data_IF_205275823098
#
_entry.id   IF_205275823098
#
_cell.length_a   1.000
_cell.length_b   1.000
_cell.length_c   1.000
_cell.angle_alpha   90.00
_cell.angle_beta   90.00
_cell.angle_gamma   90.00
#
_symmetry.space_group_name_H-M   'P 1'
#
loop_
_entity.id
_entity.type
_entity.pdbx_description
1 polymer ?
#
# COMPACT_ATOMS: atom_id res chain seq x y z
N UNK A 1 4.33 0.13 -25.49
CA UNK A 1 3.37 -0.85 -24.28
C UNK A 1 3.81 -1.36 -24.01
N UNK A 2 4.81 -2.06 -23.56
CA UNK A 2 5.61 -3.42 -23.24
C UNK A 2 4.54 -4.52 -22.45
N UNK A 3 4.48 -5.67 -23.15
CA UNK A 3 3.28 -6.89 -22.85
C UNK A 3 3.70 -7.51 -21.61
N UNK A 4 3.88 -6.91 -20.33
CA UNK A 4 3.97 -7.17 -19.28
C UNK A 4 3.70 -8.77 -18.55
N UNK A 5 3.13 -9.07 -19.33
CA UNK A 5 2.49 -10.21 -18.94
C UNK A 5 3.51 -11.52 -19.87
N UNK A 6 3.86 -11.15 -20.93
CA UNK A 6 4.55 -12.14 -22.05
C UNK A 6 5.99 -11.86 -21.29
N UNK A 7 6.43 -11.13 -20.81
CA UNK A 7 7.90 -10.87 -20.18
C UNK A 7 8.00 -11.79 -18.97
N UNK A 8 7.31 -11.88 -17.98
CA UNK A 8 6.92 -13.15 -16.98
C UNK A 8 6.99 -14.75 -17.66
N UNK A 9 6.17 -14.88 -18.44
CA UNK A 9 5.59 -16.44 -18.87
C UNK A 9 6.66 -17.29 -19.17
N UNK A 10 7.96 -16.64 -19.74
CA UNK A 10 9.23 -17.64 -19.68
C UNK A 10 9.81 -18.41 -18.30
N UNK A 11 9.66 -17.18 -17.20
CA UNK A 11 9.87 -18.02 -16.01
C UNK A 11 9.09 -19.20 -15.40
N UNK A 12 7.90 -19.05 -15.59
CA UNK A 12 6.89 -19.90 -14.97
C UNK A 12 7.00 -21.70 -16.49
N UNK A 13 7.26 -20.88 -17.40
CA UNK A 13 7.30 -22.29 -18.73
C UNK A 13 8.44 -23.03 -17.98
N UNK A 14 9.69 -22.39 -17.77
CA UNK A 14 11.06 -23.12 -17.16
C UNK A 14 10.75 -24.21 -15.49
N UNK A 15 9.99 -23.06 -15.09
CA UNK A 15 9.11 -24.21 -13.79
C UNK A 15 8.53 -25.34 -14.13
N UNK A 16 7.93 -24.98 -15.07
CA UNK A 16 6.97 -26.49 -16.07
C UNK A 16 6.20 -27.27 -14.72
N UNK A 17 6.36 -28.43 -14.82
CA UNK A 17 5.37 -28.93 -13.45
C UNK A 17 5.55 -28.72 -12.24
N UNK A 18 6.57 -28.11 -11.84
CA UNK A 18 6.95 -27.67 -10.81
C UNK A 18 6.20 -26.73 -10.24
N UNK A 19 5.20 -25.73 -10.81
CA UNK A 19 4.30 -24.71 -11.11
C UNK A 19 2.98 -25.42 -9.75
N UNK A 20 2.93 -26.47 -10.30
CA UNK A 20 1.98 -27.29 -9.63
C UNK A 20 1.96 -27.85 -8.31
N UNK A 21 3.37 -28.01 -7.35
CA UNK A 21 3.34 -28.04 -6.51
C UNK A 21 4.11 -26.41 -5.45
N UNK A 22 3.51 -25.63 -6.00
CA UNK A 22 3.85 -24.18 -5.43
C UNK A 22 2.47 -23.93 -4.28
N UNK A 23 2.47 -24.12 -3.28
CA UNK A 23 1.42 -24.27 -2.12
C UNK A 23 1.42 -22.38 -2.06
N UNK A 24 2.22 -21.46 -2.27
CA UNK A 24 1.98 -20.18 -2.19
C UNK A 24 3.35 -19.08 -2.96
N UNK A 25 2.84 -17.91 -3.04
CA UNK A 25 3.39 -17.16 -4.07
C UNK A 25 3.50 -15.76 -3.45
N UNK A 26 3.90 -15.42 -2.61
CA UNK A 26 4.59 -13.98 -2.35
C UNK A 26 5.13 -13.02 -3.22
N UNK A 27 3.88 -12.16 -4.03
CA UNK A 27 3.84 -11.02 -4.84
C UNK A 27 3.68 -9.46 -4.63
N UNK A 28 3.95 -9.03 -5.37
CA UNK A 28 3.43 -7.35 -5.66
C UNK A 28 2.00 -7.58 -6.06
N UNK A 29 0.95 -6.44 -6.22
CA UNK A 29 -0.13 -6.15 -6.82
C UNK A 29 -0.41 -5.98 -7.83
N UNK A 30 0.64 -6.44 -8.89
CA UNK A 30 0.49 -6.88 -10.56
C UNK A 30 -0.26 -7.60 -11.06
N UNK A 31 -1.18 -7.08 -12.06
CA UNK A 31 -2.36 -7.87 -12.05
C UNK A 31 -1.91 -8.68 -13.42
N UNK A 32 -0.37 -8.74 -14.06
CA UNK A 32 -0.23 -9.27 -14.96
C UNK A 32 0.54 -10.67 -14.68
N UNK A 33 0.91 -10.52 -13.33
CA UNK A 33 1.78 -11.22 -12.72
C UNK A 33 0.88 -12.29 -12.09
N UNK A 34 -0.86 -11.94 -11.42
CA UNK A 34 -1.54 -12.62 -10.65
C UNK A 34 -2.06 -13.56 -11.74
N UNK A 35 -2.32 -13.37 -13.00
CA UNK A 35 -2.72 -14.06 -14.06
C UNK A 35 -2.09 -14.87 -14.36
N UNK A 36 -0.72 -14.68 -14.41
CA UNK A 36 0.41 -15.80 -14.72
C UNK A 36 0.83 -17.07 -13.65
N UNK A 37 0.97 -16.38 -12.80
CA UNK A 37 0.20 -17.50 -11.09
C UNK A 37 -1.05 -17.98 -10.65
N UNK A 38 -2.05 -17.84 -11.26
CA UNK A 38 -3.27 -18.25 -11.58
C UNK A 38 -3.59 -19.26 -12.59
N UNK A 39 -2.60 -18.93 -13.28
CA UNK A 39 -2.23 -20.15 -14.51
C UNK A 39 -1.57 -21.01 -14.67
N UNK A 40 -0.17 -20.74 -14.54
CA UNK A 40 0.53 -21.52 -14.13
C UNK A 40 0.37 -22.41 -12.62
N UNK A 41 0.06 -22.30 -11.48
CA UNK A 41 0.27 -22.12 -10.26
C UNK A 41 -1.02 -22.07 -9.33
N UNK A 42 -1.99 -23.26 -10.07
CA UNK A 42 -3.67 -22.78 -9.58
C UNK A 42 -3.56 -23.66 -8.45
N UNK A 43 -3.19 -23.90 -7.36
CA UNK A 43 -2.96 -24.35 -6.13
C UNK A 43 -2.43 -23.57 -4.98
N UNK A 44 -1.25 -22.38 -5.79
CA UNK A 44 -0.61 -21.44 -4.93
C UNK A 44 -1.65 -20.25 -4.48
N UNK A 45 -2.10 -20.18 -2.56
CA UNK A 45 -2.26 -19.07 -2.50
C UNK A 45 -1.15 -17.86 -3.06
N UNK A 46 -2.23 -16.57 -3.62
CA UNK A 46 -1.73 -15.36 -3.19
C UNK A 46 -1.25 -14.63 -2.19
N UNK A 47 -0.02 -14.11 -1.73
CA UNK A 47 0.32 -13.50 -0.33
C UNK A 47 1.01 -12.46 -0.88
N UNK A 48 0.61 -10.93 -0.62
CA UNK A 48 0.73 -9.63 -1.33
C UNK A 48 2.05 -9.30 0.04
N UNK A 49 2.76 -9.01 -1.03
CA UNK A 49 3.68 -7.79 0.08
C UNK A 49 3.15 -7.06 1.01
N UNK A 50 3.67 -6.83 1.82
CA UNK A 50 3.39 -5.66 2.89
C UNK A 50 3.37 -4.54 2.70
N UNK A 51 4.62 -4.01 2.00
CA UNK A 51 5.21 -3.04 1.69
C UNK A 51 4.52 -2.41 0.37
N UNK A 52 4.37 -2.94 -0.39
CA UNK A 52 3.20 -2.70 -1.63
C UNK A 52 2.22 -2.52 -1.15
N UNK A 53 1.05 -3.11 -0.61
CA UNK A 53 -0.44 -2.60 0.14
C UNK A 53 -0.04 -1.56 0.47
N UNK A 54 0.77 -1.69 1.85
CA UNK A 54 1.15 -0.25 2.72
C UNK A 54 1.24 1.35 1.65
N UNK A 55 2.27 0.77 0.80
CA UNK A 55 2.78 2.29 -0.46
C UNK A 55 1.75 2.33 -0.95
N UNK A 56 0.51 1.15 -1.70
CA UNK A 56 -0.38 1.43 -2.35
C UNK A 56 -1.56 2.29 -1.83
N UNK A 57 -1.90 2.01 -0.09
CA UNK A 57 -2.90 2.82 0.07
C UNK A 57 -2.39 3.92 0.96
N UNK A 58 -1.07 4.42 1.00
CA UNK A 58 -0.49 5.28 1.22
C UNK A 58 -0.24 6.42 0.07
N UNK A 59 -0.69 6.07 -1.32
CA UNK A 59 -0.91 6.81 -2.08
C UNK A 59 -2.39 7.34 -2.70
N UNK A 60 -2.93 6.36 -2.40
CA UNK A 60 -4.36 5.66 -3.50
C UNK A 60 -5.51 6.82 -2.20
N UNK A 61 -5.45 6.33 -1.29
CA UNK A 61 -6.21 7.20 -0.19
C UNK A 61 -5.73 8.34 0.59
N UNK A 62 -4.05 7.83 1.22
CA UNK A 62 -3.83 8.57 2.62
C UNK A 62 -3.63 10.14 2.00
N UNK A 63 -3.04 10.06 0.84
CA UNK A 63 -2.83 11.55 0.03
C UNK A 63 -3.83 12.54 -0.01
N UNK A 64 -5.05 11.22 -0.74
CA UNK A 64 -6.21 12.06 -0.80
C UNK A 64 -6.64 12.92 0.44
N UNK A 65 -6.82 12.78 1.09
CA UNK A 65 -7.07 12.97 2.45
C UNK A 65 -6.44 13.83 2.97
N UNK A 66 -5.38 13.77 3.11
CA UNK A 66 -3.73 14.47 3.37
C UNK A 66 -4.03 16.29 2.25
N UNK A 67 -4.51 16.02 0.96
CA UNK A 67 -4.49 16.95 0.15
C UNK A 67 -5.53 17.88 0.49
N UNK A 68 -6.68 17.09 0.91
CA UNK A 68 -7.78 17.74 1.09
C UNK A 68 -7.88 18.53 2.55
N UNK A 69 -7.25 17.85 3.24
CA UNK A 69 -7.41 18.71 4.72
C UNK A 69 -5.96 19.99 4.97
N UNK A 70 -5.31 19.52 4.20
CA UNK A 70 -4.16 20.71 3.91
C UNK A 70 -4.65 22.29 2.88
N UNK A 71 -5.93 21.58 2.52
CA UNK A 71 -6.20 22.90 1.65
C UNK A 71 -7.76 23.68 2.86
N UNK A 72 -8.44 22.65 3.69
CA UNK A 72 -9.03 23.57 4.62
C UNK A 72 -8.36 24.31 5.58
N UNK A 73 -7.16 23.77 5.76
CA UNK A 73 -6.22 24.69 6.66
C UNK A 73 -4.77 26.04 5.91
N UNK A 74 -5.40 26.00 4.42
CA UNK A 74 -4.62 26.97 3.68
C UNK A 74 -4.50 28.43 4.86
N UNK A 75 -5.25 28.65 5.11
CA UNK A 75 -5.51 30.18 6.07
C UNK A 75 -4.36 29.85 7.92
N UNK A 76 -4.32 28.74 8.13
CA UNK A 76 -3.03 27.99 9.12
C UNK A 76 -2.01 27.11 9.02
N UNK A 77 -0.71 28.41 8.09
CA UNK A 77 0.47 27.58 7.69
C UNK A 77 0.87 26.60 8.58
N UNK A 78 0.91 27.09 10.06
CA UNK A 78 1.60 26.07 11.06
C UNK A 78 0.90 24.53 10.98
N UNK A 79 -0.55 24.78 10.86
CA UNK A 79 -1.10 23.22 10.80
C UNK A 79 -0.81 22.44 9.97
N UNK A 80 -1.07 23.43 8.88
CA UNK A 80 -0.94 22.55 7.42
C UNK A 80 0.31 21.95 7.11
N UNK A 81 1.30 22.62 7.76
CA UNK A 81 2.71 22.21 7.88
C UNK A 81 2.53 20.69 8.48
N UNK A 82 2.20 20.69 9.67
CA UNK A 82 2.16 19.29 10.32
C UNK A 82 1.56 18.07 9.60
N UNK A 83 -0.09 18.75 8.83
CA UNK A 83 -0.91 17.64 7.87
C UNK A 83 0.00 17.56 6.86
N UNK A 84 0.88 17.96 6.05
CA UNK A 84 1.84 17.78 4.59
C UNK A 84 2.68 16.64 5.11
N UNK A 85 3.14 16.62 6.39
CA UNK A 85 4.49 15.72 6.94
C UNK A 85 3.78 14.34 7.90
N UNK A 86 2.34 14.72 8.20
CA UNK A 86 1.69 13.03 8.42
C UNK A 86 1.48 11.69 7.67
N UNK A 87 1.89 11.85 6.49
CA UNK A 87 1.62 10.57 5.77
C UNK A 87 2.23 9.27 6.09
N UNK A 88 3.50 9.21 6.60
CA UNK A 88 4.41 7.95 7.44
C UNK A 88 3.98 7.54 8.53
N UNK A 89 3.37 9.06 9.06
CA UNK A 89 2.86 9.11 10.91
C UNK A 89 1.26 8.08 10.60
N UNK A 90 0.71 7.84 9.54
CA UNK A 90 -0.33 7.34 9.02
C UNK A 90 -0.35 5.73 8.77
N UNK A 91 0.95 5.78 8.26
CA UNK A 91 0.71 4.23 8.06
C UNK A 91 1.54 3.70 8.69
N UNK A 92 2.05 3.62 9.69
CA UNK A 92 2.90 2.91 10.74
C UNK A 92 1.57 1.97 11.77
N UNK A 93 2.27 1.27 12.11
CA UNK A 93 1.36 0.46 12.89
C UNK A 93 1.39 1.04 14.50
N UNK A 94 0.64 1.18 14.77
CA UNK A 94 0.18 1.98 16.66
C UNK A 94 1.16 1.37 17.13
N UNK A 95 1.56 -0.15 17.49
CA UNK A 95 2.16 -0.66 18.81
C UNK A 95 4.19 -0.20 17.99
N UNK A 96 4.06 0.11 17.08
CA UNK A 96 5.75 1.19 16.55
C UNK A 96 5.60 2.30 16.83
N UNK A 97 4.68 2.54 17.13
CA UNK A 97 4.99 4.32 17.18
C UNK A 97 5.65 5.01 18.48
N UNK A 98 6.76 6.03 18.45
CA UNK A 98 7.30 6.32 19.48
C UNK A 98 6.09 7.02 20.32
N UNK A 99 6.23 7.13 21.57
CA UNK A 99 4.80 8.21 22.19
C UNK A 99 5.04 9.36 21.65
N UNK A 100 5.97 10.19 21.37
CA UNK A 100 5.77 11.38 20.31
C UNK A 100 4.89 11.16 19.33
N UNK A 101 5.57 10.11 18.64
CA UNK A 101 4.33 10.23 17.50
C UNK A 101 3.24 9.50 17.66
N UNK A 102 2.44 8.93 18.73
CA UNK A 102 1.45 8.94 19.12
C UNK A 102 0.76 9.58 19.19
N UNK A 103 0.93 10.62 20.19
CA UNK A 103 0.52 11.94 20.26
C UNK A 103 0.24 12.47 19.33
N UNK A 104 0.99 12.56 18.48
CA UNK A 104 0.79 13.50 17.18
C UNK A 104 -0.27 12.78 16.29
N UNK A 105 -0.50 11.64 16.51
CA UNK A 105 -1.15 10.44 15.35
C UNK A 105 -2.61 11.03 16.02
N UNK A 106 -2.62 11.34 17.28
CA UNK A 106 -4.04 11.55 18.06
C UNK A 106 -4.32 13.02 17.41
N UNK A 107 -3.49 13.86 17.54
CA UNK A 107 -4.02 15.04 17.31
C UNK A 107 -4.44 15.68 15.74
N UNK A 108 -3.94 14.51 15.20
CA UNK A 108 -4.50 14.36 13.34
C UNK A 108 -5.47 13.75 13.39
N UNK A 109 -5.86 12.61 14.40
CA UNK A 109 -6.92 11.57 14.19
C UNK A 109 -8.32 13.22 14.73
N UNK A 110 -7.55 13.52 16.18
CA UNK A 110 -9.09 14.62 16.43
C UNK A 110 -9.17 15.69 15.99
N UNK A 111 -8.33 15.77 14.88
CA UNK A 111 -8.12 17.35 13.72
C UNK A 111 -9.30 16.71 12.56
N UNK A 112 -8.98 15.47 12.50
CA UNK A 112 -9.67 14.87 11.12
C UNK A 112 -11.16 14.09 11.87
N UNK A 113 -12.34 14.74 12.54
CA UNK A 113 -13.58 14.56 12.69
C UNK A 113 -14.51 15.00 11.56
N UNK A 114 -15.14 14.25 11.11
CA UNK A 114 -16.41 14.81 10.48
C UNK A 114 -16.91 15.73 10.84
N UNK A 115 -16.86 16.56 9.90
CA UNK A 115 -18.16 18.47 9.93
C UNK A 115 -19.34 17.36 9.76
N UNK A 116 -19.80 17.70 11.20
CA UNK A 116 -21.10 17.04 11.43
C UNK A 116 -22.17 17.09 10.10
#
# INVERSE_FOLDING_TARGET
MGNRRLSIRPFFELLGEHCKKIEAVAMDMNTAFDLEVKQHCPQAEVVYDLFHVVARFGRDVIDRIRVDQANALNHDKPARKVVKQSRWLLLRNKANLKEEQAVRLQELLDANQPLA
#
